data_IF_041115274281
#
_entry.id   IF_041115274281
#
_cell.length_a   1.000
_cell.length_b   1.000
_cell.length_c   1.000
_cell.angle_alpha   90.00
_cell.angle_beta   90.00
_cell.angle_gamma   90.00
#
_symmetry.space_group_name_H-M   'P 1'
#
loop_
_entity.id
_entity.type
_entity.pdbx_description
1 polymer ?
#
# COMPACT_ATOMS: atom_id res chain seq x y z
N UNK A 1 -0.69 -7.57 2.31
CA UNK A 1 0.43 -8.57 2.06
C UNK A 1 1.29 -6.95 1.97
N UNK A 2 2.00 -7.06 3.39
CA UNK A 2 3.51 -6.42 3.34
C UNK A 2 4.51 -6.95 3.42
N UNK A 3 5.75 -5.85 3.04
CA UNK A 3 6.88 -6.57 3.04
C UNK A 3 7.09 -7.23 1.43
N UNK A 4 6.73 -7.91 0.52
CA UNK A 4 6.84 -8.37 -0.60
C UNK A 4 7.60 -7.91 -1.34
N UNK A 5 8.97 -8.70 -1.83
CA UNK A 5 10.05 -8.16 -3.02
C UNK A 5 9.67 -8.37 -4.14
N UNK A 6 9.64 -7.57 -5.21
CA UNK A 6 9.36 -7.11 -6.35
C UNK A 6 10.54 -6.99 -7.33
N UNK A 7 10.51 -7.27 -8.60
CA UNK A 7 11.58 -6.84 -9.67
C UNK A 7 10.33 -5.56 -10.13
N UNK A 8 11.11 -4.65 -10.54
CA UNK A 8 10.29 -3.73 -11.16
C UNK A 8 10.61 -3.93 -12.61
N UNK A 9 9.21 -3.83 -13.29
CA UNK A 9 8.62 -4.71 -14.32
C UNK A 9 7.93 -3.20 -15.24
N UNK A 10 7.98 -2.25 -16.22
CA UNK A 10 7.02 -1.30 -16.68
C UNK A 10 5.86 -1.36 -16.71
N UNK A 11 5.99 -2.76 -17.17
CA UNK A 11 4.62 -3.18 -18.18
C UNK A 11 3.32 -4.07 -16.89
N UNK A 12 4.28 -4.08 -15.64
CA UNK A 12 3.64 -4.04 -14.15
C UNK A 12 3.36 -3.14 -13.11
N UNK A 13 4.14 -2.28 -13.52
CA UNK A 13 4.51 -1.09 -12.06
C UNK A 13 4.85 0.42 -13.14
N UNK A 14 3.91 1.04 -12.18
CA UNK A 14 3.96 2.65 -12.88
C UNK A 14 4.29 3.52 -11.18
N UNK A 15 5.77 3.94 -11.77
CA UNK A 15 6.45 5.20 -10.71
C UNK A 15 4.88 6.48 -10.77
N UNK A 16 4.68 6.84 -10.07
CA UNK A 16 3.89 7.82 -9.49
C UNK A 16 4.42 9.23 -9.29
N UNK A 17 4.71 9.98 -10.21
CA UNK A 17 5.28 11.08 -9.45
C UNK A 17 3.92 12.39 -8.65
N UNK A 18 4.37 13.50 -7.52
CA UNK A 18 3.39 13.71 -7.09
C UNK A 18 3.37 14.48 -5.69
N UNK A 19 2.99 14.78 -5.24
CA UNK A 19 2.77 15.57 -3.56
C UNK A 19 3.33 14.55 -2.76
N UNK A 20 2.79 12.83 -3.20
CA UNK A 20 2.69 11.91 -2.21
C UNK A 20 4.72 11.50 -2.06
N UNK A 21 4.68 11.55 -3.65
CA UNK A 21 6.08 11.07 -3.40
C UNK A 21 7.11 12.08 -3.46
N UNK A 22 7.08 13.33 -3.31
CA UNK A 22 7.93 14.31 -2.68
C UNK A 22 7.35 14.45 -1.18
N UNK A 23 6.36 14.08 -0.35
CA UNK A 23 6.15 13.79 1.02
C UNK A 23 7.27 12.86 1.28
N UNK A 24 6.77 11.61 0.87
CA UNK A 24 7.81 10.23 1.03
C UNK A 24 9.58 10.26 0.98
N UNK A 25 10.50 11.59 -0.51
CA UNK A 25 11.25 11.90 -0.28
C UNK A 25 11.77 12.94 1.00
N UNK A 26 10.51 13.74 1.05
CA UNK A 26 11.21 14.65 2.36
C UNK A 26 11.55 13.96 3.78
N UNK A 27 10.46 13.05 3.98
CA UNK A 27 10.42 11.94 5.12
C UNK A 27 11.68 11.09 5.18
N UNK A 28 12.61 11.08 3.95
CA UNK A 28 13.73 10.48 4.63
C UNK A 28 15.32 11.08 4.21
N UNK A 29 14.81 12.00 3.85
CA UNK A 29 15.90 13.52 3.08
C UNK A 29 17.24 13.36 4.17
N UNK A 30 16.93 13.23 5.31
CA UNK A 30 18.41 13.13 6.58
C UNK A 30 18.62 11.83 7.02
N UNK A 31 18.29 10.81 6.34
CA UNK A 31 18.69 9.45 6.16
C UNK A 31 19.71 9.15 4.89
N UNK A 32 20.93 8.56 5.22
CA UNK A 32 21.51 8.97 4.61
C UNK A 32 21.73 7.06 3.51
N UNK A 33 20.71 6.16 4.31
CA UNK A 33 20.59 5.15 4.29
C UNK A 33 19.63 4.85 2.68
N UNK A 34 18.32 5.60 3.48
CA UNK A 34 17.13 5.88 2.37
C UNK A 34 16.90 6.71 1.52
N UNK A 35 17.72 7.73 1.88
CA UNK A 35 17.90 9.11 0.92
C UNK A 35 17.77 8.76 -0.75
N UNK A 36 16.39 9.46 -1.35
CA UNK A 36 16.12 9.04 -2.54
C UNK A 36 14.83 7.17 -2.89
N UNK A 37 15.40 7.02 -2.05
CA UNK A 37 14.64 5.40 -2.11
C UNK A 37 13.54 5.34 -2.24
N UNK A 38 12.27 6.18 -1.24
CA UNK A 38 11.11 5.73 -1.40
C UNK A 38 11.16 6.21 -2.63
N UNK A 39 9.48 6.03 -2.98
CA UNK A 39 8.52 5.87 -4.03
C UNK A 39 6.65 5.48 -4.22
N UNK A 40 6.68 5.72 -4.75
CA UNK A 40 5.10 5.75 -4.66
C UNK A 40 4.92 4.97 -6.36
N UNK A 41 4.41 3.99 -6.49
CA UNK A 41 4.35 3.02 -7.24
C UNK A 41 2.56 1.91 -7.21
N UNK A 42 2.32 2.48 -8.62
CA UNK A 42 0.69 1.81 -8.99
C UNK A 42 0.89 0.50 -9.54
N UNK A 43 0.80 -0.50 -9.13
CA UNK A 43 0.42 -2.09 -9.79
C UNK A 43 -0.74 -2.23 -10.49
N UNK A 44 0.05 -2.40 -11.89
CA UNK A 44 -0.92 -1.94 -12.65
C UNK A 44 -2.08 -2.85 -13.35
N UNK A 45 -1.91 -4.28 -13.09
CA UNK A 45 -2.91 -5.72 -13.44
C UNK A 45 -4.20 -4.99 -12.11
N UNK A 46 -3.51 -4.77 -10.68
CA UNK A 46 -4.48 -4.48 -9.43
C UNK A 46 -5.10 -3.14 -9.63
N UNK A 47 -4.28 -2.57 -10.18
CA UNK A 47 -5.00 -0.89 -9.90
C UNK A 47 -4.43 -0.22 -8.65
N UNK A 48 -3.99 -0.98 -7.91
CA UNK A 48 -3.21 -0.82 -6.04
C UNK A 48 -2.40 0.44 -6.55
N UNK A 49 -2.01 1.73 -5.29
CA UNK A 49 -0.86 1.87 -5.02
C UNK A 49 -0.86 1.66 -3.69
N UNK A 50 0.98 1.86 -3.83
CA UNK A 50 1.69 1.47 -2.87
C UNK A 50 3.03 2.32 -2.53
N UNK A 51 3.63 2.75 -1.03
CA UNK A 51 4.65 3.28 -0.88
C UNK A 51 5.77 2.05 -0.54
N UNK A 52 6.93 2.11 -1.85
CA UNK A 52 7.73 1.51 -1.64
C UNK A 52 9.29 1.89 -1.56
N UNK A 53 10.42 0.84 -1.77
CA UNK A 53 11.74 1.38 -0.72
C UNK A 53 12.22 0.37 -2.10
N UNK A 54 13.39 1.14 -2.80
CA UNK A 54 14.42 0.43 -3.51
C UNK A 54 15.20 0.01 -2.64
N UNK A 55 15.52 -1.49 -2.62
CA UNK A 55 16.62 -1.97 -1.85
C UNK A 55 18.08 -1.91 -2.49
N UNK A 56 18.16 -1.92 -4.16
CA UNK A 56 19.48 -1.65 -4.18
C UNK A 56 19.48 -0.31 -5.30
N UNK A 57 19.65 -0.39 -6.44
CA UNK A 57 20.08 0.74 -7.79
C UNK A 57 18.29 1.05 -7.74
N UNK A 58 17.61 2.16 -8.26
CA UNK A 58 15.89 2.85 -8.60
C UNK A 58 15.95 1.92 -10.44
N UNK A 59 14.52 1.71 -10.55
CA UNK A 59 14.07 0.46 -11.14
C UNK A 59 14.76 -0.98 -10.96
N UNK A 60 14.93 -1.27 -9.93
CA UNK A 60 15.91 -3.23 -9.91
C UNK A 60 14.31 -3.77 -9.36
N UNK A 61 15.06 -3.73 -7.44
CA UNK A 61 14.09 -4.25 -6.68
C UNK A 61 13.75 -3.42 -5.83
N UNK A 62 12.65 -3.57 -5.50
CA UNK A 62 12.16 -2.75 -4.65
C UNK A 62 11.06 -3.72 -3.44
N UNK A 63 10.86 -3.17 -2.01
CA UNK A 63 10.06 -3.65 -1.38
C UNK A 63 8.77 -2.96 -1.13
N UNK A 64 7.38 -4.03 -0.84
CA UNK A 64 6.25 -3.24 -0.10
C UNK A 64 6.34 -2.40 0.96
N UNK A 65 6.49 -1.13 1.47
CA UNK A 65 6.41 -0.37 2.74
C UNK A 65 4.74 0.09 3.50
N UNK A 66 3.98 0.25 2.67
CA UNK A 66 2.80 0.55 3.19
C UNK A 66 1.84 0.77 1.44
N UNK A 67 0.74 -0.08 1.89
CA UNK A 67 -0.50 -0.20 0.65
C UNK A 67 -1.23 0.93 0.88
N UNK A 68 -1.72 1.82 -0.17
CA UNK A 68 -2.30 2.64 -0.21
C UNK A 68 -3.94 2.20 -0.91
N UNK A 69 -4.11 1.19 -1.57
CA UNK A 69 -5.35 0.90 -1.68
C UNK A 69 -5.59 1.09 -3.35
N UNK A 70 -6.66 1.34 -3.96
CA UNK A 70 -6.96 1.77 -5.43
C UNK A 70 -7.26 3.16 -5.28
N UNK A 71 -7.02 3.84 -4.52
CA UNK A 71 -6.97 5.85 -4.28
C UNK A 71 -5.35 6.04 -3.46
N UNK A 72 -5.10 7.22 -3.84
CA UNK A 72 -3.99 7.90 -3.31
C UNK A 72 -4.88 9.14 -2.35
N UNK A 73 -6.36 9.39 -2.21
CA UNK A 73 -7.01 10.04 -1.18
C UNK A 73 -6.50 8.84 0.33
N UNK A 74 -6.52 7.51 0.30
CA UNK A 74 -6.69 6.89 1.14
C UNK A 74 -5.59 7.24 2.33
N UNK A 75 -4.51 8.42 2.09
CA UNK A 75 -3.49 8.55 2.53
C UNK A 75 -3.64 9.66 3.33
N UNK A 76 -4.34 9.10 4.55
CA UNK A 76 -4.59 10.23 5.56
C UNK A 76 -3.75 10.34 7.07
N UNK A 77 -3.38 11.95 7.66
CA UNK A 77 -2.64 11.44 8.91
C UNK A 77 -2.15 10.57 9.73
N UNK A 78 -3.09 9.51 9.63
CA UNK A 78 -3.15 8.13 10.57
C UNK A 78 -2.03 7.26 9.31
N UNK A 79 -2.32 7.24 8.57
CA UNK A 79 -1.40 6.53 7.81
C UNK A 79 0.33 7.13 7.35
N UNK A 80 -0.13 8.71 7.40
CA UNK A 80 1.41 9.75 7.57
C UNK A 80 2.18 8.78 8.60
N UNK A 81 1.46 8.95 9.92
CA UNK A 81 1.80 8.57 11.38
C UNK A 81 2.52 7.16 11.25
N UNK A 82 1.95 6.38 10.58
CA UNK A 82 2.41 4.70 10.34
C UNK A 82 3.30 4.76 9.62
N UNK A 83 3.44 5.47 8.67
CA UNK A 83 4.41 5.17 7.17
C UNK A 83 6.13 6.05 8.30
N UNK A 84 5.81 6.85 8.89
CA UNK A 84 6.90 7.07 10.04
C UNK A 84 7.53 5.99 11.22
N UNK A 85 6.40 5.64 11.75
CA UNK A 85 6.63 4.91 12.66
C UNK A 85 7.19 3.12 12.17
N UNK A 86 6.84 2.88 10.92
CA UNK A 86 7.32 1.58 10.12
C UNK A 86 8.47 1.86 9.38
N UNK A 87 8.88 3.31 9.42
CA UNK A 87 10.29 3.75 8.62
C UNK A 87 11.33 3.65 10.03
N UNK A 88 11.32 4.43 10.90
CA UNK A 88 12.17 4.98 12.26
C UNK A 88 11.52 3.69 13.32
N UNK A 89 11.22 3.22 13.59
CA UNK A 89 10.76 2.50 15.07
C UNK A 89 10.53 0.88 14.01
N UNK A 90 12.10 -0.04 14.07
CA UNK A 90 11.67 -1.42 13.81
C UNK A 90 10.30 -2.10 14.90
N UNK A 91 9.50 -2.58 14.53
CA UNK A 91 7.91 -2.63 15.22
C UNK A 91 8.37 -4.05 15.78
N UNK A 92 8.40 -4.23 16.78
CA UNK A 92 8.50 -5.71 17.53
C UNK A 92 7.90 -6.70 16.96
N UNK A 93 8.22 -7.78 17.02
CA UNK A 93 7.55 -9.02 16.90
C UNK A 93 5.68 -8.60 17.37
N UNK A 94 5.50 -8.39 18.29
CA UNK A 94 4.45 -8.29 18.91
C UNK A 94 2.96 -7.53 18.13
N UNK A 95 3.94 -6.40 17.74
CA UNK A 95 3.14 -5.12 17.06
C UNK A 95 2.83 -5.56 15.29
N UNK A 96 3.99 -6.29 14.62
CA UNK A 96 3.40 -7.35 13.88
C UNK A 96 2.37 -8.10 13.42
N UNK A 97 2.19 -8.73 14.87
CA UNK A 97 1.12 -9.91 14.68
C UNK A 97 -0.49 -9.01 14.95
N UNK A 98 -0.30 -7.97 15.64
CA UNK A 98 -1.45 -6.95 15.66
C UNK A 98 -1.69 -6.29 14.35
N UNK A 99 -0.82 -5.08 13.68
CA UNK A 99 -1.14 -5.11 12.26
C UNK A 99 -1.49 -6.16 11.48
N UNK A 100 -0.91 -7.83 10.98
CA UNK A 100 -1.60 -8.34 10.27
C UNK A 100 -2.88 -9.14 10.82
N UNK A 101 -2.96 -9.03 12.08
CA UNK A 101 -4.62 -9.27 12.29
C UNK A 101 -5.74 -8.33 12.26
N UNK A 102 -5.40 -6.86 12.07
CA UNK A 102 -5.93 -5.97 11.60
C UNK A 102 -5.89 -5.64 9.98
N UNK A 103 -5.04 -6.31 8.93
CA UNK A 103 -5.32 -6.21 8.19
C UNK A 103 -6.09 -7.61 7.52
N UNK A 104 -5.90 -8.43 7.96
CA UNK A 104 -6.96 -9.20 8.04
C UNK A 104 -8.38 -9.37 8.09
N UNK A 105 -8.82 -8.75 9.25
CA UNK A 105 -10.31 -8.17 9.55
C UNK A 105 -10.90 -7.35 8.64
N UNK A 106 -9.34 -5.91 8.03
CA UNK A 106 -10.16 -5.17 7.03
C UNK A 106 -10.04 -5.92 5.81
N UNK A 107 -9.78 -6.84 5.39
CA UNK A 107 -9.29 -7.23 4.27
C UNK A 107 -10.76 -8.35 4.27
N UNK A 108 -10.72 -9.05 5.62
CA UNK A 108 -12.84 -9.77 5.71
C UNK A 108 -13.84 -9.21 5.35
N UNK A 109 -13.62 -7.92 6.07
CA UNK A 109 -14.62 -6.82 5.78
C UNK A 109 -15.01 -5.93 4.48
N UNK A 110 -13.90 -6.16 3.90
CA UNK A 110 -13.92 -5.83 2.39
C UNK A 110 -14.49 -6.72 1.21
N UNK A 111 -14.70 -7.72 1.93
CA UNK A 111 -15.36 -9.13 0.84
C UNK A 111 -16.08 -9.56 1.60
N UNK A 112 -16.86 -9.37 2.60
CA UNK A 112 -18.43 -9.30 3.29
C UNK A 112 -19.13 -7.91 2.93
N UNK A 113 -18.36 -6.67 2.62
CA UNK A 113 -19.35 -6.08 2.28
C UNK A 113 -19.66 -5.89 0.57
N UNK A 114 -18.28 -6.97 0.15
CA UNK A 114 -18.54 -6.75 -1.40
C UNK A 114 -19.51 -7.98 -1.58
N UNK A 115 -19.40 -9.44 -1.19
CA UNK A 115 -20.55 -10.28 -0.84
C UNK A 115 -21.74 -9.83 -0.51
N UNK A 116 -22.20 -9.00 0.59
CA UNK A 116 -23.22 -8.71 0.12
C UNK A 116 -24.16 -7.67 -0.60
N UNK A 117 -23.21 -6.63 -0.98
CA UNK A 117 -23.37 -5.82 -2.32
C UNK A 117 -24.12 -6.47 -3.74
N UNK A 118 -22.77 -7.74 -3.90
CA UNK A 118 -23.73 -8.73 -4.58
C UNK A 118 -24.22 -9.79 -4.52
N UNK A 119 -24.99 -9.81 -3.79
CA UNK A 119 -26.17 -10.67 -3.10
C UNK A 119 -27.37 -9.35 -3.01
N UNK A 120 -27.36 -8.49 -2.71
CA UNK A 120 -28.26 -8.01 -2.92
C UNK A 120 -28.62 -7.37 -4.59
N UNK A 121 -27.24 -7.17 -5.22
CA UNK A 121 -27.47 -7.23 -6.59
C UNK A 121 -28.26 -8.51 -7.72
N UNK A 122 -27.96 -9.23 -7.03
CA UNK A 122 -28.12 -10.77 -7.37
C UNK A 122 -30.25 -10.74 -7.03
N UNK A 123 -30.10 -10.67 -5.54
CA UNK A 123 -31.58 -10.00 -5.68
C UNK A 123 -32.57 -9.87 -6.13
N UNK A 124 -31.57 -8.39 -6.64
CA UNK A 124 -32.88 -7.54 -7.40
C UNK A 124 -32.82 -8.30 -8.85
N UNK A 125 -31.93 -8.57 -9.33
CA UNK A 125 -32.24 -9.26 -11.12
C UNK A 125 -33.48 -10.49 -10.35
N UNK A 126 -33.52 -10.97 -9.63
CA UNK A 126 -34.30 -12.13 -9.67
C UNK A 126 -35.72 -11.99 -9.29
N UNK A 127 -36.13 -10.33 -9.02
CA UNK A 127 -37.11 -9.72 -8.70
C UNK A 127 -38.17 -9.13 -9.42
N UNK A 128 -37.05 -8.84 -11.03
CA UNK A 128 -37.11 -8.67 -12.27
C UNK A 128 -37.78 -7.18 -11.93
N UNK A 129 -36.92 -6.15 -11.73
CA UNK A 129 -36.86 -4.93 -12.34
C UNK A 129 -35.60 -4.70 -13.69
#
# INVERSE_FOLDING_TARGET
>A
MLGMVSFYNPDEHSIIPGALSEFCKRLVENDPKRKGKLFVVRYNKLGVFVIAEWLAKPKDVFVDIMNLGKSLSSFTRDKASELRHRLFAPITAAETDRLTAGADSDYHHEMQDFNESETERLAKCEIGE
#
